data_IF_069753495797
#
_entry.id   IF_069753495797
#
_cell.length_a   1.000
_cell.length_b   1.000
_cell.length_c   1.000
_cell.angle_alpha   90.00
_cell.angle_beta   90.00
_cell.angle_gamma   90.00
#
_symmetry.space_group_name_H-M   'P 1'
#
loop_
_entity.id
_entity.type
_entity.pdbx_description
1 polymer ?
#
# COMPACT_ATOMS: atom_id res chain seq x y z
N UNK A 1 6.55 15.38 -9.99
CA UNK A 1 6.74 14.89 -8.48
C UNK A 1 7.94 13.47 -9.03
N UNK A 2 9.11 13.34 -8.76
CA UNK A 2 9.89 12.34 -8.83
C UNK A 2 10.59 12.25 -7.64
N UNK A 3 11.13 10.96 -7.38
CA UNK A 3 11.72 10.67 -5.88
C UNK A 3 11.10 10.26 -4.87
N UNK A 4 11.38 10.36 -3.27
CA UNK A 4 10.57 10.03 -2.17
C UNK A 4 9.68 11.31 -1.84
N UNK A 5 8.36 11.13 -1.22
CA UNK A 5 7.68 12.26 -0.55
C UNK A 5 6.16 11.60 0.05
N UNK A 6 5.55 12.72 0.24
CA UNK A 6 4.03 12.07 1.06
C UNK A 6 2.72 12.88 0.34
N UNK A 7 1.87 12.23 -0.24
CA UNK A 7 0.68 13.12 -0.78
C UNK A 7 -0.47 13.03 0.30
N UNK A 8 -0.84 13.71 0.84
CA UNK A 8 -2.55 13.69 1.22
C UNK A 8 -3.34 14.43 0.61
N UNK A 9 -4.44 13.32 0.34
CA UNK A 9 -5.69 13.44 -0.07
C UNK A 9 -6.99 13.94 1.27
N UNK A 10 -7.63 15.21 0.08
CA UNK A 10 -8.99 15.68 1.22
C UNK A 10 -9.88 14.29 1.87
N UNK A 11 -9.75 13.30 1.00
CA UNK A 11 -10.91 12.43 1.74
C UNK A 11 -9.46 11.71 3.26
N UNK A 12 -8.82 12.47 3.86
CA UNK A 12 -7.95 11.77 4.69
C UNK A 12 -7.01 10.25 3.99
N UNK A 13 -6.91 10.02 2.86
CA UNK A 13 -6.45 9.17 2.18
C UNK A 13 -4.67 9.45 2.45
N UNK A 14 -3.97 8.52 2.68
CA UNK A 14 -2.17 9.09 3.03
C UNK A 14 -1.57 8.21 1.77
N UNK A 15 -0.69 8.60 1.26
CA UNK A 15 0.39 8.08 0.43
C UNK A 15 1.66 8.32 1.13
N UNK A 16 2.62 7.66 1.45
CA UNK A 16 4.11 8.23 1.39
C UNK A 16 5.14 7.03 0.40
N UNK A 17 5.82 7.04 0.02
CA UNK A 17 6.68 6.67 -0.59
C UNK A 17 7.25 7.85 -2.30
N UNK A 18 7.91 6.31 -2.79
CA UNK A 18 8.33 6.76 -3.73
C UNK A 18 7.19 7.34 -4.95
N UNK A 19 7.68 7.79 -5.74
CA UNK A 19 7.17 8.61 -6.83
C UNK A 19 7.82 8.58 -8.23
N UNK A 20 7.09 8.59 -9.03
CA UNK A 20 7.62 8.90 -10.78
C UNK A 20 6.80 9.37 -11.63
N UNK A 21 6.57 10.51 -12.35
CA UNK A 21 5.85 11.26 -13.21
C UNK A 21 4.39 11.61 -12.37
N UNK A 22 4.64 11.91 -11.42
CA UNK A 22 3.62 12.25 -10.04
C UNK A 22 2.41 11.25 -10.01
N UNK A 23 2.90 9.95 -10.21
CA UNK A 23 2.37 8.59 -9.63
C UNK A 23 3.02 7.81 -8.53
N UNK A 24 2.59 7.01 -7.71
CA UNK A 24 3.00 6.16 -6.63
C UNK A 24 3.84 4.97 -7.56
N UNK A 25 4.52 4.98 -6.66
CA UNK A 25 5.77 3.68 -7.73
C UNK A 25 7.06 3.66 -6.75
N UNK A 26 7.53 1.72 -7.06
CA UNK A 26 7.78 1.34 -6.25
C UNK A 26 7.56 1.32 -4.66
N UNK A 27 8.73 1.12 -3.77
CA UNK A 27 8.33 0.78 -2.28
C UNK A 27 6.93 2.29 -1.57
N UNK A 28 6.28 2.27 -1.24
CA UNK A 28 5.63 2.62 -0.20
C UNK A 28 4.43 2.36 0.44
N UNK A 29 3.92 3.03 1.21
CA UNK A 29 2.87 3.14 2.06
C UNK A 29 1.54 4.13 1.83
N UNK A 30 0.14 3.15 1.69
CA UNK A 30 -0.47 3.55 1.66
C UNK A 30 -1.95 3.74 2.56
N UNK A 31 -2.58 4.65 3.03
CA UNK A 31 -2.93 4.73 4.25
C UNK A 31 -4.34 5.07 3.88
N UNK A 32 -5.27 3.86 3.81
CA UNK A 32 -7.14 4.04 3.06
C UNK A 32 -7.33 5.28 4.13
N UNK A 33 -8.48 6.04 3.31
CA UNK A 33 -9.51 6.92 4.36
C UNK A 33 -10.07 5.77 5.77
N UNK A 34 -10.57 4.88 5.87
CA UNK A 34 -10.74 3.72 6.86
C UNK A 34 -9.73 4.07 7.80
N UNK A 35 -8.37 3.63 7.48
CA UNK A 35 -7.37 3.37 8.49
C UNK A 35 -6.86 2.56 8.11
N UNK A 36 -7.18 1.69 7.49
CA UNK A 36 -6.45 0.50 6.79
C UNK A 36 -4.87 1.00 6.09
N UNK A 37 -4.17 -0.12 6.18
CA UNK A 37 -3.12 0.46 5.45
C UNK A 37 -2.29 -0.88 4.62
N UNK A 38 -1.78 -0.27 3.59
CA UNK A 38 -0.98 -1.56 2.46
C UNK A 38 0.49 -0.58 2.92
N UNK A 39 1.53 -1.84 2.84
CA UNK A 39 2.67 -1.28 2.51
C UNK A 39 3.04 -2.12 1.79
N UNK A 40 3.71 -1.56 0.44
CA UNK A 40 4.70 -2.98 -0.64
C UNK A 40 5.07 -1.97 -1.57
N UNK A 41 5.00 -2.69 -2.74
CA UNK A 41 5.46 -2.01 -3.94
C UNK A 41 4.06 -1.54 -4.88
N UNK A 42 4.75 -0.70 -5.90
CA UNK A 42 3.63 0.24 -6.26
C UNK A 42 4.47 0.51 -8.05
N UNK A 43 3.46 0.22 -8.69
CA UNK A 43 3.69 0.94 -10.22
C UNK A 43 2.17 1.48 -10.54
N UNK A 44 2.54 2.71 -11.17
CA UNK A 44 1.83 3.60 -11.63
C UNK A 44 0.47 3.99 -11.18
N UNK A 45 0.58 4.38 -9.82
CA UNK A 45 -0.68 4.21 -8.75
C UNK A 45 -0.89 2.95 -8.13
N UNK A 46 -0.74 1.82 -8.82
CA UNK A 46 -1.56 0.86 -8.65
C UNK A 46 -0.36 -0.47 -7.75
N UNK A 47 -0.70 -1.02 -6.53
CA UNK A 47 -0.17 -1.96 -5.88
C UNK A 47 0.43 -3.27 -6.51
N UNK A 48 1.68 -3.62 -6.72
CA UNK A 48 2.49 -4.65 -7.67
C UNK A 48 3.72 -5.18 -6.67
N UNK A 49 3.23 -6.67 -6.97
CA UNK A 49 4.45 -7.25 -6.04
C UNK A 49 3.90 -7.39 -4.70
N UNK A 50 5.14 -7.92 -4.31
CA UNK A 50 5.03 -8.53 -2.48
C UNK A 50 4.73 -7.01 -1.59
N UNK A 51 3.86 -7.31 -0.82
CA UNK A 51 3.48 -6.08 0.08
C UNK A 51 2.55 -6.45 1.53
N UNK A 52 1.87 -5.64 2.39
CA UNK A 52 1.88 -6.49 3.63
C UNK A 52 0.39 -5.03 3.62
N UNK A 53 -0.79 -6.05 3.79
CA UNK A 53 -1.94 -4.95 4.33
C UNK A 53 -2.24 -5.19 5.89
N UNK A 54 -2.71 -4.37 6.52
CA UNK A 54 -2.99 -4.20 7.37
C UNK A 54 -4.79 -3.48 7.72
N UNK A 55 -5.86 -4.39 8.11
CA UNK A 55 -7.24 -3.74 8.18
C UNK A 55 -7.19 -2.97 10.14
N UNK A 56 -8.31 -2.73 9.98
CA UNK A 56 -8.49 -1.47 10.98
C UNK A 56 -9.01 -2.24 12.48
N UNK A 57 -8.62 -3.11 12.17
CA UNK A 57 -8.89 -4.46 13.35
C UNK A 57 -6.95 -4.62 14.06
N UNK A 58 -6.39 -4.05 13.09
CA UNK A 58 -5.07 -4.68 13.38
C UNK A 58 -4.37 -6.10 12.96
N UNK A 59 -5.26 -6.96 11.80
CA UNK A 59 -5.07 -8.11 11.57
C UNK A 59 -3.86 -7.59 10.32
N UNK A 60 -2.52 -8.66 10.41
CA UNK A 60 -1.83 -8.31 9.18
C UNK A 60 -2.10 -9.63 8.18
N UNK A 61 -1.53 -9.11 6.77
CA UNK A 61 -1.83 -10.07 5.91
C UNK A 61 -0.80 -9.71 5.03
N UNK A 62 -0.02 -11.11 4.60
CA UNK A 62 1.39 -10.42 3.63
C UNK A 62 1.12 -11.63 2.36
N UNK A 63 1.69 -11.11 1.01
CA UNK A 63 1.52 -11.83 -0.18
C UNK A 63 1.88 -10.95 -1.21
N UNK A 64 1.79 -11.85 -2.30
CA UNK A 64 1.89 -10.86 -3.51
C UNK A 64 0.74 -9.89 -4.00
N UNK A 65 -0.45 -8.74 -4.35
CA UNK A 65 -0.77 -7.83 -4.87
C UNK A 65 -0.72 -7.70 -6.68
N UNK A 66 -1.58 -7.70 -7.13
CA UNK A 66 -1.55 -7.10 -8.60
C UNK A 66 -2.74 -6.71 -8.73
N UNK A 67 -3.39 -5.42 -8.46
CA UNK A 67 -3.79 -4.35 -9.19
C UNK A 67 -5.41 -4.94 -7.76
N UNK A 68 -6.23 -5.07 -8.10
CA UNK A 68 -7.16 -5.83 -7.95
C UNK A 68 -7.20 -6.79 -7.29
N UNK A 69 -6.71 -7.91 -7.37
CA UNK A 69 -6.60 -9.26 -6.98
C UNK A 69 -4.88 -9.39 -5.92
N UNK A 70 -4.94 -10.06 -4.74
CA UNK A 70 -4.40 -11.01 -3.63
C UNK A 70 -3.90 -11.82 -3.72
N UNK A 71 -3.69 -13.13 -4.80
CA UNK A 71 -3.70 -14.32 -4.65
C UNK A 71 -3.26 -14.74 -3.22
N UNK A 72 -3.38 -15.94 -2.19
CA UNK A 72 -2.93 -16.58 -1.96
C UNK A 72 -2.30 -15.92 -0.48
N UNK A 73 -3.30 -14.45 0.13
CA UNK A 73 -2.75 -13.66 1.24
C UNK A 73 -2.72 -14.69 2.07
N UNK A 74 -1.58 -14.52 2.62
CA UNK A 74 -1.69 -15.06 4.44
C UNK A 74 -1.79 -14.03 5.65
N UNK A 75 -2.94 -14.23 6.52
CA UNK A 75 -2.56 -13.83 7.77
C UNK A 75 -1.54 -14.09 8.61
N UNK A 76 -0.79 -12.92 9.29
CA UNK A 76 0.22 -12.93 10.15
C UNK A 76 -0.24 -13.30 11.14
N UNK A 77 -0.55 -14.47 12.10
CA UNK A 77 -1.08 -14.80 13.05
C UNK A 77 0.77 -15.00 14.22
N UNK A 78 0.94 -13.36 14.83
CA UNK A 78 1.83 -13.60 16.19
C UNK A 78 1.24 -14.69 16.98
N UNK A 79 2.19 -15.87 17.13
CA UNK A 79 1.91 -16.69 18.07
C UNK A 79 2.80 -16.79 19.02
#
# INVERSE_FOLDING_TARGET
MNGFGRLEHFSGAVYEGHFKDNMFHGLGTYTFPSGAKYTGNFNENRVEGEGQYTDIQGLEWCGSFHFTAAPGLKLKLYM
#
